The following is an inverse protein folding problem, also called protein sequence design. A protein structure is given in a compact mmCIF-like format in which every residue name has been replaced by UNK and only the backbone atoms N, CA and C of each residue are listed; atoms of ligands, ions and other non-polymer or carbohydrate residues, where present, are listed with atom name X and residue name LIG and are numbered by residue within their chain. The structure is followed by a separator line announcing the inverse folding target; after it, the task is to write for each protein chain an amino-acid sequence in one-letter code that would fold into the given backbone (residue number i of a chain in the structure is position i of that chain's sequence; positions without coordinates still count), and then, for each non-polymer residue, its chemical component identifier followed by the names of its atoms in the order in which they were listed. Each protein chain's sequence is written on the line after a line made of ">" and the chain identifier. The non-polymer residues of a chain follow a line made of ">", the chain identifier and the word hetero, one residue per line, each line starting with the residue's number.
data_IF_915827473487
#
_entry.id   IF_915827473487
#
_cell.length_a   1.000
_cell.length_b   1.000
_cell.length_c   1.000
_cell.angle_alpha   90.00
_cell.angle_beta   90.00
_cell.angle_gamma   90.00
#
_symmetry.space_group_name_H-M   'P 1'
#
loop_
_entity.id
_entity.type
_entity.pdbx_description
1 polymer ?
#
# COMPACT_ATOMS: atom_id res chain seq x y z
N UNK A 1 13.05 5.17 -34.11
CA UNK A 1 12.69 5.64 -32.91
C UNK A 1 12.86 6.97 -32.25
N UNK A 2 11.47 7.35 -31.66
CA UNK A 2 11.45 8.67 -31.31
C UNK A 2 11.53 8.73 -30.04
N UNK A 3 12.72 9.31 -29.61
CA UNK A 3 13.54 9.45 -28.45
C UNK A 3 12.51 10.36 -27.54
N UNK A 4 11.84 11.03 -28.44
CA UNK A 4 11.09 12.31 -27.11
C UNK A 4 10.33 11.68 -26.11
N UNK A 5 9.85 10.60 -26.56
CA UNK A 5 8.78 10.09 -25.82
C UNK A 5 9.00 9.27 -24.71
N UNK A 6 10.39 8.57 -24.85
CA UNK A 6 11.07 8.48 -23.40
C UNK A 6 11.53 9.39 -22.53
N UNK A 7 11.96 10.42 -22.62
CA UNK A 7 12.61 11.61 -21.85
C UNK A 7 12.03 11.46 -20.22
N UNK A 8 11.10 11.07 -19.99
CA UNK A 8 9.83 11.61 -18.73
C UNK A 8 10.34 9.90 -17.88
N UNK A 9 10.69 8.75 -18.69
CA UNK A 9 11.02 7.59 -18.30
C UNK A 9 12.40 7.71 -18.15
N UNK A 10 13.23 7.95 -18.86
CA UNK A 10 14.77 8.31 -19.02
C UNK A 10 15.17 9.52 -17.50
N UNK A 11 14.68 10.17 -17.06
CA UNK A 11 14.37 11.42 -16.32
C UNK A 11 14.04 10.82 -14.95
N UNK A 12 13.19 9.92 -14.74
CA UNK A 12 13.04 9.46 -13.25
C UNK A 12 13.70 7.87 -13.31
N UNK A 13 14.43 7.40 -14.25
CA UNK A 13 15.81 6.27 -14.14
C UNK A 13 14.74 4.89 -14.62
N UNK A 14 13.57 5.29 -15.23
CA UNK A 14 12.33 4.21 -15.07
C UNK A 14 12.10 3.51 -16.52
N UNK A 15 13.66 3.70 -17.05
CA UNK A 15 13.81 3.01 -18.38
C UNK A 15 15.15 2.04 -18.46
N UNK A 16 14.47 1.08 -19.30
CA UNK A 16 15.05 -0.46 -19.45
C UNK A 16 16.36 -0.25 -19.57
N UNK A 17 17.48 -0.95 -18.97
CA UNK A 17 18.87 -0.84 -18.99
C UNK A 17 19.20 -0.90 -20.71
N UNK A 18 18.84 -1.88 -21.70
CA UNK A 18 18.91 -1.50 -23.18
C UNK A 18 18.72 -0.15 -23.50
N UNK A 19 17.22 0.04 -23.53
CA UNK A 19 17.03 1.37 -24.17
C UNK A 19 17.42 2.67 -23.00
N UNK A 20 17.85 2.64 -21.93
CA UNK A 20 18.85 3.58 -21.72
C UNK A 20 20.48 3.65 -22.53
N UNK A 21 20.99 2.49 -22.43
CA UNK A 21 22.11 2.44 -23.11
C UNK A 21 22.05 3.31 -24.70
N UNK A 22 21.19 2.68 -25.34
CA UNK A 22 20.43 3.29 -26.74
C UNK A 22 20.06 4.86 -26.50
N UNK A 23 19.70 5.52 -25.73
CA UNK A 23 19.36 6.50 -25.35
C UNK A 23 20.04 7.53 -25.00
N UNK A 24 21.24 7.04 -24.20
CA UNK A 24 22.71 7.86 -23.73
C UNK A 24 23.56 7.70 -25.40
N UNK A 25 23.29 6.70 -26.26
CA UNK A 25 23.93 6.98 -27.38
C UNK A 25 23.45 8.19 -28.56
N UNK A 26 22.22 7.96 -28.50
CA UNK A 26 21.62 8.81 -29.33
C UNK A 26 21.60 9.96 -28.35
N UNK A 27 21.42 10.66 -27.48
CA UNK A 27 21.33 11.67 -26.69
C UNK A 27 23.26 12.16 -27.29
N UNK A 28 24.29 11.78 -27.37
CA UNK A 28 25.36 11.73 -27.83
C UNK A 28 25.99 12.74 -28.87
N UNK A 29 24.68 12.20 -30.04
CA UNK A 29 24.49 12.22 -31.03
C UNK A 29 23.83 13.08 -32.29
N UNK A 30 22.65 13.59 -31.20
CA UNK A 30 21.46 14.80 -31.62
C UNK A 30 21.72 15.47 -30.50
N UNK A 31 21.94 17.22 -30.78
CA UNK A 31 21.93 17.91 -29.95
C UNK A 31 20.85 18.61 -29.51
N UNK A 32 19.92 18.62 -29.95
CA UNK A 32 18.45 18.37 -29.88
C UNK A 32 17.34 17.87 -28.54
N UNK A 33 17.65 16.71 -29.14
CA UNK A 33 17.27 15.87 -27.68
C UNK A 33 18.19 15.92 -26.53
N UNK A 34 19.54 16.30 -26.66
CA UNK A 34 20.58 16.59 -25.85
C UNK A 34 19.59 18.14 -25.16
N UNK A 35 19.67 19.05 -25.83
CA UNK A 35 19.01 19.86 -25.44
C UNK A 35 17.50 19.88 -24.98
N UNK A 36 16.94 19.24 -25.22
CA UNK A 36 15.70 19.07 -24.78
C UNK A 36 15.58 18.24 -22.98
N UNK A 37 16.45 17.14 -22.92
CA UNK A 37 17.04 16.73 -21.69
C UNK A 37 17.56 17.91 -21.00
N UNK A 38 18.34 18.57 -21.21
CA UNK A 38 18.95 19.79 -20.34
C UNK A 38 18.19 20.42 -19.97
N UNK A 39 17.09 20.95 -20.48
CA UNK A 39 16.19 21.85 -20.49
C UNK A 39 14.64 20.89 -19.59
N UNK A 40 14.14 20.00 -19.45
CA UNK A 40 13.30 19.11 -19.07
C UNK A 40 12.67 19.31 -17.69
N UNK A 41 13.39 19.68 -16.92
CA UNK A 41 12.80 20.26 -15.85
C UNK A 41 12.17 21.52 -15.22
N UNK A 42 12.83 22.21 -16.24
CA UNK A 42 12.25 23.99 -16.55
C UNK A 42 11.09 23.62 -17.57
N UNK A 43 11.06 22.88 -18.48
CA UNK A 43 9.74 22.96 -19.51
C UNK A 43 8.50 21.70 -18.46
N UNK A 44 9.16 20.79 -18.01
CA UNK A 44 7.92 20.54 -17.01
C UNK A 44 7.30 21.01 -16.27
N UNK A 45 8.25 22.05 -15.54
CA UNK A 45 7.69 23.12 -14.27
C UNK A 45 6.42 23.91 -14.85
N UNK A 46 7.15 24.70 -15.70
CA UNK A 46 6.49 25.66 -17.01
C UNK A 46 4.61 24.83 -17.24
N UNK A 47 5.00 23.85 -18.03
CA UNK A 47 3.84 22.93 -18.56
C UNK A 47 3.11 22.36 -17.34
N UNK A 48 3.24 21.89 -15.98
CA UNK A 48 2.63 21.62 -15.04
C UNK A 48 2.13 22.98 -14.06
N UNK A 49 2.53 24.37 -14.51
CA UNK A 49 2.16 25.35 -14.21
C UNK A 49 0.61 26.09 -14.82
N UNK A 50 1.30 25.58 -16.36
CA UNK A 50 0.31 26.05 -17.27
C UNK A 50 -1.39 25.28 -17.38
N UNK A 51 -0.65 23.71 -16.96
CA UNK A 51 -1.76 23.13 -17.09
C UNK A 51 -2.87 23.27 -15.59
N UNK A 52 -2.15 23.85 -14.49
CA UNK A 52 -2.85 24.32 -13.26
C UNK A 52 -3.59 26.01 -13.52
N UNK A 53 -2.99 26.66 -14.26
CA UNK A 53 -3.43 27.84 -14.29
C UNK A 53 -5.24 27.83 -15.60
N UNK A 54 -5.11 26.81 -16.47
CA UNK A 54 -5.99 26.09 -17.39
C UNK A 54 -7.58 25.75 -16.63
N UNK A 55 -6.49 24.49 -15.69
CA UNK A 55 -8.16 24.34 -14.42
C UNK A 55 -8.85 25.22 -13.64
N UNK A 56 -7.60 26.21 -13.10
CA UNK A 56 -8.21 27.68 -12.63
C UNK A 56 -9.66 28.19 -13.30
N UNK A 57 -8.85 28.34 -14.31
CA UNK A 57 -9.33 29.29 -15.05
C UNK A 57 -10.96 27.93 -15.81
N UNK A 58 -10.53 26.68 -16.02
CA UNK A 58 -11.56 26.17 -16.10
C UNK A 58 -13.01 26.16 -15.08
N UNK A 59 -12.41 26.22 -13.29
CA UNK A 59 -13.08 25.99 -12.26
C UNK A 59 -13.87 27.68 -12.01
N UNK A 60 -13.53 28.65 -12.68
CA UNK A 60 -13.98 30.02 -12.30
C UNK A 60 -14.68 30.09 -13.17
N UNK A 61 -14.45 29.59 -14.45
CA UNK A 61 -15.67 29.53 -15.49
C UNK A 61 -16.53 28.62 -15.07
N UNK A 62 -17.22 28.08 -14.61
CA UNK A 62 -17.69 26.84 -13.75
C UNK A 62 -18.80 27.22 -12.67
N UNK A 63 -18.03 28.18 -11.55
CA UNK A 63 -18.40 28.75 -10.71
C UNK A 63 -19.07 30.22 -10.52
N UNK A 64 -19.01 30.48 -11.91
CA UNK A 64 -19.49 32.06 -12.47
C UNK A 64 -20.39 31.28 -13.68
N UNK A 65 -20.70 30.01 -14.05
CA UNK A 65 -21.54 29.83 -14.57
C UNK A 65 -22.89 28.84 -13.38
N UNK A 66 -22.45 28.38 -12.30
CA UNK A 66 -22.98 28.22 -11.21
C UNK A 66 -23.86 29.08 -10.40
N UNK A 67 -22.74 30.32 -10.83
CA UNK A 67 -23.95 32.20 -9.67
C UNK A 67 -24.98 32.59 -10.61
N UNK A 68 -24.50 32.37 -11.96
CA UNK A 68 -25.50 32.96 -12.73
C UNK A 68 -27.04 32.05 -12.65
N UNK A 69 -26.69 30.92 -13.12
CA UNK A 69 -27.70 29.41 -13.01
C UNK A 69 -28.72 29.96 -11.21
N UNK A 70 -28.17 31.00 -10.63
CA UNK A 70 -28.83 30.94 -8.76
C UNK A 70 -29.65 32.22 -8.99
N UNK A 71 -29.95 33.28 -10.30
CA UNK A 71 -30.57 34.61 -10.41
C UNK A 71 -31.27 34.44 -11.55
N UNK A 72 -31.44 33.69 -12.06
CA UNK A 72 -32.46 33.53 -13.08
C UNK A 72 -33.41 31.79 -12.68
N UNK A 73 -34.56 32.33 -11.69
CA UNK A 73 -35.72 31.23 -11.48
C UNK A 73 -36.73 32.23 -10.72
N UNK A 74 -37.24 33.59 -11.17
CA UNK A 74 -38.70 33.36 -10.68
C UNK A 74 -39.44 34.00 -12.35
N UNK A 75 -39.98 33.04 -12.10
CA UNK A 75 -41.20 32.90 -13.92
C UNK A 75 -40.70 32.88 -15.16
N UNK A 76 -40.35 31.44 -15.91
CA UNK A 76 -41.80 31.14 -16.28
C UNK A 76 -41.20 29.58 -16.99
N UNK A 77 -42.47 29.20 -17.10
CA UNK A 77 -42.90 27.81 -17.79
C UNK A 77 -42.12 26.88 -17.99
N UNK A 78 -42.48 26.13 -17.37
CA UNK A 78 -42.69 24.56 -18.41
C UNK A 78 -42.46 24.44 -20.10
N UNK A 79 -41.02 23.97 -20.00
CA UNK A 79 -40.53 22.91 -20.96
C UNK A 79 -39.55 21.94 -20.17
N UNK A 80 -40.07 20.58 -20.85
CA UNK A 80 -40.15 19.45 -20.12
C UNK A 80 -39.02 19.09 -20.70
N UNK A 81 -37.56 19.23 -20.71
CA UNK A 81 -36.17 18.97 -21.21
C UNK A 81 -36.54 17.35 -20.79
N UNK A 82 -36.89 16.54 -21.46
CA UNK A 82 -36.47 14.72 -21.76
C UNK A 82 -34.83 15.02 -21.28
N UNK A 83 -34.49 14.69 -20.09
CA UNK A 83 -33.25 14.51 -19.73
C UNK A 83 -33.23 12.75 -19.97
N UNK A 84 -32.62 12.64 -20.65
CA UNK A 84 -32.59 10.94 -21.46
C UNK A 84 -32.38 10.10 -19.80
N UNK A 85 -33.25 9.34 -19.70
CA UNK A 85 -33.67 8.22 -18.39
C UNK A 85 -31.97 7.78 -18.03
N UNK A 86 -30.94 7.72 -18.90
CA UNK A 86 -30.02 6.59 -18.79
C UNK A 86 -28.66 8.01 -18.27
N UNK A 87 -29.20 9.50 -18.43
CA UNK A 87 -28.06 10.32 -17.86
C UNK A 87 -28.33 10.36 -15.98
N UNK A 88 -29.50 9.83 -15.69
CA UNK A 88 -29.89 10.11 -13.98
C UNK A 88 -29.80 8.53 -13.43
N UNK A 89 -28.98 7.79 -14.27
CA UNK A 89 -28.61 6.20 -14.04
C UNK A 89 -26.84 6.65 -13.66
N UNK A 90 -26.46 7.33 -15.13
CA UNK A 90 -24.81 7.59 -14.76
C UNK A 90 -23.96 8.37 -13.69
N UNK A 91 -24.94 9.26 -13.01
CA UNK A 91 -24.43 10.08 -12.07
C UNK A 91 -24.20 9.33 -10.56
N UNK A 92 -25.19 8.62 -10.25
CA UNK A 92 -25.29 7.88 -9.00
C UNK A 92 -24.05 6.33 -9.16
N UNK A 93 -23.32 6.14 -10.79
CA UNK A 93 -22.88 5.07 -10.75
C UNK A 93 -21.34 5.43 -10.75
N UNK A 94 -21.08 6.74 -10.80
CA UNK A 94 -19.77 7.11 -10.73
C UNK A 94 -19.50 7.37 -9.50
N UNK A 95 -20.75 8.06 -8.73
CA UNK A 95 -20.42 8.44 -7.10
C UNK A 95 -20.27 7.01 -6.38
N UNK A 96 -20.40 6.07 -6.64
CA UNK A 96 -20.36 4.59 -6.13
C UNK A 96 -19.07 4.23 -6.38
N UNK A 97 -18.39 4.31 -7.95
CA UNK A 97 -17.43 4.17 -8.31
C UNK A 97 -15.93 4.74 -7.49
N UNK A 98 -16.47 6.06 -7.56
CA UNK A 98 -15.26 7.08 -7.21
C UNK A 98 -15.24 6.90 -5.42
N UNK A 99 -16.22 6.01 -4.71
CA UNK A 99 -16.26 5.76 -3.37
C UNK A 99 -15.81 4.44 -3.47
N UNK A 100 -15.75 3.34 -4.21
CA UNK A 100 -14.99 2.15 -4.13
C UNK A 100 -13.29 2.42 -4.24
N UNK A 101 -12.66 3.40 -5.02
CA UNK A 101 -11.53 3.83 -5.39
C UNK A 101 -11.07 4.31 -4.15
N UNK A 102 -11.89 5.69 -3.46
CA UNK A 102 -11.45 5.92 -2.50
C UNK A 102 -11.37 4.75 -1.19
N UNK A 103 -12.23 3.62 -0.83
CA UNK A 103 -11.73 3.13 -0.32
C UNK A 103 -11.03 1.98 -0.27
N UNK A 104 -10.60 1.93 -1.68
CA UNK A 104 -9.30 0.89 -2.08
C UNK A 104 -8.02 1.51 -1.64
N UNK A 105 -7.59 2.94 -1.97
CA UNK A 105 -6.66 3.27 -1.82
C UNK A 105 -6.66 3.82 -0.46
N UNK A 106 -7.70 4.07 0.63
CA UNK A 106 -7.69 4.27 1.81
C UNK A 106 -7.01 2.53 3.07
N UNK A 107 -7.42 1.61 2.09
CA UNK A 107 -7.35 0.46 2.70
C UNK A 107 -5.57 0.42 2.47
N UNK A 108 -4.85 0.25 1.36
CA UNK A 108 -3.29 0.35 0.96
C UNK A 108 -3.03 1.63 2.14
N UNK A 109 -3.45 2.68 2.10
CA UNK A 109 -2.54 3.88 3.13
C UNK A 109 -2.62 2.91 4.50
N UNK A 110 -3.48 2.43 5.03
CA UNK A 110 -3.74 2.06 6.38
C UNK A 110 -2.88 1.14 6.44
N UNK A 111 -3.09 -0.18 5.67
CA UNK A 111 -1.93 -1.34 5.51
C UNK A 111 -0.15 -0.86 5.77
N UNK A 112 0.35 0.22 4.91
CA UNK A 112 1.66 1.00 4.94
C UNK A 112 1.56 1.74 6.42
N UNK A 113 0.82 2.41 6.21
CA UNK A 113 0.99 2.88 8.54
C UNK A 113 1.24 1.96 9.43
N UNK A 114 0.68 0.87 9.38
CA UNK A 114 0.61 -0.67 9.95
C UNK A 114 1.78 -1.21 9.86
N UNK A 115 2.78 -1.11 8.73
CA UNK A 115 3.92 -2.02 8.53
C UNK A 115 4.51 -0.98 8.96
N UNK A 116 4.82 0.08 8.94
CA UNK A 116 5.83 1.10 8.87
C UNK A 116 5.70 1.33 11.07
N UNK A 117 4.53 1.28 11.36
CA UNK A 117 4.36 1.04 12.90
C UNK A 117 5.06 -0.34 13.40
N UNK A 118 5.20 -1.31 12.46
CA UNK A 118 5.67 -2.74 12.97
C UNK A 118 6.78 -3.11 13.08
N UNK A 119 7.35 -1.75 11.79
CA UNK A 119 9.16 -2.02 11.53
C UNK A 119 9.42 -1.06 12.64
N UNK A 120 9.04 0.15 12.83
CA UNK A 120 9.86 0.65 13.87
C UNK A 120 9.27 0.43 15.56
N UNK A 121 8.42 -0.41 16.03
CA UNK A 121 7.94 -1.11 17.10
C UNK A 121 8.59 -2.86 17.02
N UNK A 122 8.65 -3.26 16.34
CA UNK A 122 8.72 -4.74 16.10
C UNK A 122 9.99 -4.72 16.73
N UNK A 123 10.22 -5.71 17.93
CA UNK A 123 11.86 -6.09 18.08
C UNK A 123 11.45 -7.68 18.25
N UNK A 124 12.18 -8.44 17.08
CA UNK A 124 12.20 -9.97 17.14
C UNK A 124 12.55 -10.48 18.00
N UNK A 125 12.07 -11.95 18.84
CA UNK A 125 12.68 -12.90 19.96
C UNK A 125 13.81 -13.37 19.04
N UNK A 126 14.95 -13.49 20.24
CA UNK A 126 16.17 -14.35 19.70
C UNK A 126 15.95 -15.16 20.69
N UNK A 127 15.94 -16.18 20.04
CA UNK A 127 16.00 -17.56 20.57
C UNK A 127 17.29 -18.75 20.85
N UNK A 128 18.30 -18.76 21.51
CA UNK A 128 19.44 -19.14 21.70
C UNK A 128 19.65 -20.34 21.94
N UNK A 129 18.72 -21.27 21.74
CA UNK A 129 18.52 -22.97 22.30
C UNK A 129 18.59 -23.07 20.43
N UNK A 130 18.05 -22.44 19.52
CA UNK A 130 18.21 -23.00 17.97
C UNK A 130 19.46 -22.92 17.19
N UNK A 131 20.29 -21.53 18.05
CA UNK A 131 21.08 -21.33 17.48
C UNK A 131 22.28 -22.31 17.52
N UNK A 132 21.90 -23.36 18.86
CA UNK A 132 22.88 -24.24 19.29
C UNK A 132 23.01 -25.99 18.50
N UNK A 133 23.20 -26.07 16.99
CA UNK A 133 23.43 -27.26 16.39
C UNK A 133 22.66 -28.52 17.06
N UNK A 134 21.51 -28.50 17.44
CA UNK A 134 20.12 -28.84 17.59
C UNK A 134 20.25 -30.16 16.07
N UNK A 135 20.40 -31.38 16.29
CA UNK A 135 19.65 -32.45 15.42
C UNK A 135 18.37 -32.24 14.90
N UNK A 136 18.23 -31.91 13.88
CA UNK A 136 16.58 -31.19 12.86
C UNK A 136 15.54 -32.66 12.56
N UNK A 137 16.17 -33.56 13.16
CA UNK A 137 15.46 -35.00 13.24
C UNK A 137 14.40 -34.98 14.83
N UNK A 138 15.12 -34.32 15.60
CA UNK A 138 14.76 -35.01 17.05
C UNK A 138 14.32 -33.36 17.50
N UNK A 139 13.67 -32.65 17.08
CA UNK A 139 12.64 -31.58 17.34
C UNK A 139 11.59 -31.99 17.20
N UNK A 140 11.14 -31.36 18.73
CA UNK A 140 9.46 -31.70 18.26
C UNK A 140 8.84 -30.40 17.48
N UNK A 141 7.15 -30.18 17.38
CA UNK A 141 6.51 -29.30 16.52
C UNK A 141 7.21 -27.73 17.02
N UNK A 142 7.11 -27.50 18.85
CA UNK A 142 7.51 -26.40 18.89
C UNK A 142 8.72 -25.83 18.29
N UNK A 143 9.81 -26.40 18.81
CA UNK A 143 11.05 -26.66 18.33
C UNK A 143 11.23 -26.03 16.40
N UNK A 144 10.64 -27.26 16.08
CA UNK A 144 10.43 -26.82 14.54
C UNK A 144 9.62 -25.47 14.20
N UNK A 145 8.65 -25.07 14.90
CA UNK A 145 8.10 -23.75 15.00
C UNK A 145 9.14 -22.54 14.76
N UNK A 146 10.03 -22.70 16.26
CA UNK A 146 10.82 -21.66 16.40
C UNK A 146 11.40 -21.88 15.60
N UNK A 147 12.23 -22.76 14.99
CA UNK A 147 12.99 -22.77 13.85
C UNK A 147 12.97 -22.71 12.55
N UNK A 148 11.84 -22.85 11.76
CA UNK A 148 11.21 -22.01 10.61
C UNK A 148 10.55 -20.31 10.85
N UNK A 149 10.30 -19.76 12.29
CA UNK A 149 10.46 -18.76 12.62
C UNK A 149 12.02 -18.10 12.50
N UNK A 150 12.79 -18.64 12.56
CA UNK A 150 13.98 -17.85 12.69
C UNK A 150 14.69 -17.78 10.78
N UNK A 151 14.22 -18.74 10.29
CA UNK A 151 14.27 -18.94 8.60
C UNK A 151 13.54 -17.91 8.05
N UNK A 152 12.86 -17.23 8.59
CA UNK A 152 11.27 -16.68 7.89
C UNK A 152 10.61 -17.41 7.02
N UNK A 153 10.72 -18.93 7.42
CA UNK A 153 9.53 -19.83 6.72
C UNK A 153 7.80 -19.83 7.45
N UNK A 154 7.71 -18.79 7.65
CA UNK A 154 6.41 -18.46 8.59
C UNK A 154 5.38 -19.44 8.36
N UNK A 155 4.70 -19.76 6.93
CA UNK A 155 3.73 -20.44 7.15
C UNK A 155 4.12 -21.74 7.52
N UNK A 156 5.07 -22.44 7.08
CA UNK A 156 5.91 -23.83 8.53
C UNK A 156 5.95 -23.49 9.32
N UNK A 157 6.34 -22.44 9.88
CA UNK A 157 6.33 -22.14 11.56
C UNK A 157 4.46 -21.67 12.32
N UNK A 158 3.85 -21.33 11.64
CA UNK A 158 2.82 -21.86 11.23
C UNK A 158 2.11 -23.08 12.03
N UNK A 159 2.07 -23.62 10.94
CA UNK A 159 2.12 -25.46 10.74
C UNK A 159 2.13 -26.15 12.07
N UNK A 160 3.98 -26.06 12.03
CA UNK A 160 4.53 -26.40 13.29
C UNK A 160 3.33 -25.98 14.85
N UNK A 161 3.88 -24.75 14.90
CA UNK A 161 3.06 -24.31 16.47
C UNK A 161 1.64 -24.37 16.15
N UNK A 162 0.83 -24.53 15.15
CA UNK A 162 -0.94 -25.26 15.73
C UNK A 162 -0.59 -26.60 15.99
N UNK A 163 0.20 -27.56 15.40
CA UNK A 163 0.06 -29.00 15.63
C UNK A 163 0.77 -29.27 17.12
N UNK A 164 1.87 -28.03 17.27
CA UNK A 164 1.85 -28.10 18.54
C UNK A 164 1.33 -27.75 20.05
N UNK A 165 0.28 -26.70 19.63
CA UNK A 165 -0.80 -26.15 20.43
C UNK A 165 -2.03 -26.94 20.65
N UNK A 166 -2.19 -28.08 19.71
CA UNK A 166 -3.37 -29.20 19.24
C UNK A 166 -2.94 -29.91 20.22
N UNK A 167 -1.88 -30.81 20.93
CA UNK A 167 -0.88 -31.52 21.55
C UNK A 167 -0.88 -31.50 22.77
N UNK A 168 -0.96 -30.04 23.73
CA UNK A 168 -0.42 -29.69 24.91
C UNK A 168 -1.45 -29.10 25.83
N UNK A 169 -2.04 -29.68 27.08
CA UNK A 169 -2.65 -29.19 27.50
C UNK A 169 -2.03 -28.62 29.16
N UNK A 170 -0.99 -28.14 28.94
CA UNK A 170 0.29 -27.86 29.78
C UNK A 170 0.04 -25.88 29.38
N UNK A 171 -0.72 -25.18 30.96
CA UNK A 171 -0.88 -23.86 30.50
C UNK A 171 0.05 -22.84 29.96
N UNK A 172 1.11 -23.13 30.51
CA UNK A 172 2.69 -22.64 30.21
C UNK A 172 3.07 -23.10 28.78
N UNK A 173 2.81 -24.25 28.35
CA UNK A 173 3.19 -24.43 26.72
C UNK A 173 2.48 -23.64 26.15
N UNK A 174 0.58 -23.77 26.57
CA UNK A 174 -0.25 -22.69 25.35
C UNK A 174 0.40 -21.65 25.51
N UNK A 175 1.17 -20.87 26.77
CA UNK A 175 1.18 -19.27 26.70
C UNK A 175 2.56 -19.17 25.91
N UNK A 176 3.75 -19.90 25.73
CA UNK A 176 4.52 -20.12 25.01
C UNK A 176 3.74 -19.85 23.44
N UNK A 177 3.53 -21.20 23.20
CA UNK A 177 3.13 -22.03 21.70
C UNK A 177 2.55 -20.44 21.17
N UNK A 178 1.42 -19.87 21.52
CA UNK A 178 0.38 -18.23 21.74
C UNK A 178 1.88 -17.12 21.15
N UNK A 179 2.13 -16.89 22.61
CA UNK A 179 3.32 -16.46 22.14
C UNK A 179 4.70 -16.42 20.69
N UNK A 180 4.64 -17.45 20.70
CA UNK A 180 5.45 -17.57 19.03
C UNK A 180 4.25 -17.36 17.97
N UNK A 181 3.33 -17.99 18.01
CA UNK A 181 2.52 -18.01 16.84
C UNK A 181 2.13 -16.27 16.53
N UNK A 182 1.54 -15.47 17.43
CA UNK A 182 1.60 -14.39 17.28
C UNK A 182 2.51 -13.77 16.70
N UNK A 183 4.35 -14.10 16.90
CA UNK A 183 4.72 -13.28 16.07
C UNK A 183 4.67 -13.51 14.81
N UNK A 184 4.69 -15.25 14.66
CA UNK A 184 4.69 -15.65 13.03
C UNK A 184 3.55 -14.76 12.47
N UNK A 185 2.24 -14.35 12.84
CA UNK A 185 1.22 -13.58 12.68
C UNK A 185 1.41 -12.57 12.86
N UNK A 186 2.22 -11.88 13.28
CA UNK A 186 3.02 -10.47 12.96
C UNK A 186 3.55 -10.11 11.63
N UNK A 187 4.86 -10.62 11.77
CA UNK A 187 5.46 -11.47 10.17
C UNK A 187 4.92 -11.51 9.10
N UNK A 188 3.74 -12.27 9.05
CA UNK A 188 2.74 -12.41 8.21
C UNK A 188 1.84 -11.23 7.79
N UNK A 189 1.99 -10.12 8.51
CA UNK A 189 0.96 -9.32 8.33
C UNK A 189 -0.75 -9.50 8.80
N UNK A 190 -1.02 -10.73 9.26
CA UNK A 190 -1.77 -10.94 9.48
C UNK A 190 -2.43 -10.53 11.00
N UNK A 191 -2.70 -9.16 10.91
CA UNK A 191 -2.95 -8.57 12.24
C UNK A 191 -4.09 -8.77 13.24
N UNK A 192 -5.04 -9.30 13.12
CA UNK A 192 -6.48 -9.50 13.97
C UNK A 192 -5.66 -10.79 13.82
N UNK A 193 -5.10 -12.08 13.68
CA UNK A 193 -4.91 -13.42 14.61
C UNK A 193 -3.88 -13.19 15.47
N UNK A 194 -2.96 -11.97 14.37
CA UNK A 194 -2.03 -11.88 15.91
C UNK A 194 -2.52 -11.37 17.12
N UNK A 195 -3.98 -10.05 16.75
CA UNK A 195 -4.52 -9.66 17.92
C UNK A 195 -4.86 -10.71 19.16
N UNK A 196 -5.70 -12.35 18.44
CA UNK A 196 -6.14 -12.92 19.50
C UNK A 196 -5.40 -13.67 20.11
N UNK A 197 -4.25 -14.35 19.37
CA UNK A 197 -3.01 -15.10 20.01
C UNK A 197 -1.81 -14.46 20.87
N UNK A 198 -1.60 -12.98 21.02
CA UNK A 198 -1.32 -12.28 21.79
C UNK A 198 -1.88 -11.97 22.83
N UNK A 199 -3.10 -11.82 22.76
CA UNK A 199 -4.20 -11.34 23.59
C UNK A 199 -4.33 -12.48 25.24
N UNK A 200 -4.14 -13.81 24.19
CA UNK A 200 -3.90 -14.80 25.79
C UNK A 200 -3.20 -14.88 26.27
N UNK A 201 -1.93 -14.33 25.80
CA UNK A 201 -0.88 -13.81 26.73
C UNK A 201 -0.32 -12.84 27.58
N UNK A 202 0.16 -12.94 28.44
CA UNK A 202 0.82 -11.69 29.43
C UNK A 202 1.81 -10.70 28.69
N UNK A 203 2.12 -10.88 27.49
CA UNK A 203 3.53 -10.26 26.94
C UNK A 203 2.84 -8.52 26.76
N UNK A 204 2.99 -7.97 27.37
CA UNK A 204 3.00 -6.45 27.32
C UNK A 204 3.64 -5.55 26.25
N UNK A 205 4.54 -6.00 25.60
CA UNK A 205 5.39 -5.22 24.64
C UNK A 205 4.47 -5.75 23.76
N UNK A 206 4.38 -6.85 23.26
CA UNK A 206 3.35 -6.81 21.75
C UNK A 206 1.78 -6.60 21.87
N UNK A 207 1.57 -6.62 23.20
CA UNK A 207 -0.31 -5.45 23.62
C UNK A 207 -0.08 -4.15 22.90
N UNK A 208 1.13 -3.61 23.22
CA UNK A 208 1.47 -2.01 23.04
C UNK A 208 1.16 -1.98 21.64
N UNK A 209 2.30 -2.94 20.95
CA UNK A 209 2.51 -2.39 19.16
C UNK A 209 1.24 -3.15 18.55
N UNK A 210 0.37 -4.17 18.97
CA UNK A 210 -1.10 -4.04 18.41
C UNK A 210 -2.20 -3.47 18.51
N UNK A 211 -2.34 -2.65 19.81
CA UNK A 211 -2.52 -1.39 20.57
C UNK A 211 -2.79 0.14 19.40
N UNK A 212 -1.47 -0.34 19.09
CA UNK A 212 -1.34 1.20 17.95
C UNK A 212 -1.48 0.46 16.05
N UNK A 213 -1.45 -0.23 16.19
CA UNK A 213 -1.61 -1.53 14.49
C UNK A 213 -3.25 -1.67 14.11
N UNK A 214 -3.66 -2.25 15.82
CA UNK A 214 -5.21 -2.73 14.89
C UNK A 214 -6.01 -1.49 15.57
N UNK A 215 -6.06 -0.01 15.66
CA UNK A 215 -6.99 0.94 15.74
C UNK A 215 -7.91 0.97 14.30
#
# INVERSE_FOLDING_TARGET
>A
MDWYEYIDDYMKGDLDENLRYEMESAIQKDAELKSAIDNYDDAKTLSEGLLELDIMESIDSLEANATETNKISRNDKSSKSKFPIWLKILIPFFIIVGFFIIRYVQKEKKEAERQELFASLYVRPIDDEILKGIDRTLMNNFQKGKYYFSLNEFEKAEDKLLLFLDRTSNEDSLSLGNYWLGHVYLNMGEWEKAKKFISENENSQLKEILSKIVK
#
